data_IF_962175967682
#
_entry.id   IF_962175967682
#
_cell.length_a   1.000
_cell.length_b   1.000
_cell.length_c   1.000
_cell.angle_alpha   90.00
_cell.angle_beta   90.00
_cell.angle_gamma   90.00
#
_symmetry.space_group_name_H-M   'P 1'
#
loop_
_entity.id
_entity.type
_entity.pdbx_description
1 polymer ?
#
# COMPACT_ATOMS: atom_id res chain seq x y z
N UNK A 1 19.04 10.50 -9.66
CA UNK A 1 18.48 11.69 -9.65
C UNK A 1 17.45 12.34 -9.87
N UNK A 2 16.13 11.70 -8.85
CA UNK A 2 15.33 12.39 -8.79
C UNK A 2 14.14 12.97 -9.93
N UNK A 3 14.54 12.75 -10.56
CA UNK A 3 13.60 13.90 -12.17
C UNK A 3 12.84 13.06 -12.15
N UNK A 4 12.67 11.88 -12.32
CA UNK A 4 10.94 11.43 -12.81
C UNK A 4 10.04 11.42 -11.17
N UNK A 5 10.43 11.17 -10.42
CA UNK A 5 9.35 10.85 -8.91
C UNK A 5 10.33 11.33 -7.93
N UNK A 6 10.44 12.62 -7.62
CA UNK A 6 10.67 12.88 -6.37
C UNK A 6 11.14 12.50 -4.93
N UNK A 7 9.34 11.92 -4.61
CA UNK A 7 9.03 11.69 -3.50
C UNK A 7 9.52 10.25 -3.12
N UNK A 8 9.54 9.58 -4.64
CA UNK A 8 9.97 8.08 -4.01
C UNK A 8 11.90 7.88 -4.02
N UNK A 9 12.04 9.07 -4.66
CA UNK A 9 13.76 9.17 -4.64
C UNK A 9 14.05 9.43 -3.36
N UNK A 10 13.59 10.24 -2.90
CA UNK A 10 14.19 10.80 -1.17
C UNK A 10 13.59 9.93 -0.02
N UNK A 11 12.47 9.04 -0.69
CA UNK A 11 12.38 7.72 0.52
C UNK A 11 13.62 6.77 0.01
N UNK A 12 14.12 6.72 -0.91
CA UNK A 12 14.47 5.49 -1.33
C UNK A 12 16.03 6.13 -0.48
N UNK A 13 16.58 7.50 -0.84
CA UNK A 13 17.93 8.05 0.33
C UNK A 13 17.55 7.88 1.25
N UNK A 14 16.64 8.24 2.03
CA UNK A 14 16.37 8.00 3.35
C UNK A 14 16.43 6.47 4.04
N UNK A 15 15.72 5.55 3.38
CA UNK A 15 15.65 4.06 3.59
C UNK A 15 17.56 3.86 3.24
N UNK A 16 17.91 4.20 2.26
CA UNK A 16 19.31 3.86 2.25
C UNK A 16 20.62 4.80 3.69
N UNK A 17 20.25 5.51 3.95
CA UNK A 17 20.65 6.66 5.45
C UNK A 17 20.37 5.44 6.61
N UNK A 18 19.55 4.90 6.67
CA UNK A 18 19.14 4.42 7.79
C UNK A 18 19.31 2.65 8.06
N UNK A 19 19.63 2.42 6.65
CA UNK A 19 19.70 0.66 6.33
C UNK A 19 21.10 0.56 5.72
N UNK A 20 21.47 0.96 5.09
CA UNK A 20 22.86 0.95 4.31
C UNK A 20 22.39 0.39 2.83
N UNK A 21 21.64 0.25 2.81
CA UNK A 21 20.88 -0.66 1.34
C UNK A 21 19.76 -0.13 0.51
N UNK A 22 20.07 0.49 -0.54
CA UNK A 22 19.22 1.50 -1.38
C UNK A 22 18.44 0.69 -2.70
N UNK A 23 17.50 -0.30 -1.96
CA UNK A 23 16.76 -0.70 -2.65
C UNK A 23 15.34 -1.64 -1.61
N UNK A 24 14.31 -1.37 -2.39
CA UNK A 24 13.13 -1.65 -1.61
C UNK A 24 12.44 -2.94 -2.80
N UNK A 25 11.57 -3.64 -2.17
CA UNK A 25 10.42 -4.40 -2.69
C UNK A 25 9.46 -3.43 -3.40
N UNK A 26 9.37 -3.54 -4.95
CA UNK A 26 8.05 -2.90 -5.10
C UNK A 26 6.96 -3.65 -5.79
N UNK A 27 6.26 -3.87 -5.41
CA UNK A 27 4.63 -5.00 -5.93
C UNK A 27 4.03 -4.26 -6.52
N UNK A 28 2.86 -4.79 -6.99
CA UNK A 28 1.52 -4.05 -7.40
C UNK A 28 0.99 -3.99 -5.53
N UNK A 29 0.05 -2.89 -5.69
CA UNK A 29 -0.80 -2.36 -5.12
C UNK A 29 -2.12 -3.02 -4.93
N UNK A 30 -2.00 -4.54 -4.70
CA UNK A 30 -4.00 -5.27 -5.00
C UNK A 30 -3.93 -5.87 -3.89
N UNK A 31 -4.90 -7.07 -3.82
CA UNK A 31 -4.48 -8.16 -3.50
C UNK A 31 -5.08 -9.34 -4.94
N UNK A 32 -4.84 -10.55 -4.62
CA UNK A 32 -4.42 -11.35 -5.58
C UNK A 32 -6.27 -11.62 -6.61
N UNK A 33 -6.30 -11.38 -7.67
CA UNK A 33 -7.57 -11.63 -8.23
C UNK A 33 -8.06 -9.61 -8.27
N UNK A 34 -7.52 -8.87 -7.65
CA UNK A 34 -8.00 -7.78 -7.85
C UNK A 34 -7.52 -6.90 -9.14
N UNK A 35 -7.53 -5.59 -9.33
CA UNK A 35 -7.21 -4.79 -10.24
C UNK A 35 -6.15 -4.03 -9.38
N UNK A 36 -5.02 -3.11 -9.84
CA UNK A 36 -4.45 -2.25 -8.93
C UNK A 36 -5.52 -1.33 -8.67
N UNK A 37 -4.88 -0.65 -7.47
CA UNK A 37 -5.77 0.31 -6.74
C UNK A 37 -5.29 2.07 -7.84
N UNK A 38 -6.68 2.31 -7.72
CA UNK A 38 -6.80 3.83 -8.53
C UNK A 38 -7.50 5.09 -7.80
N UNK A 39 -7.98 4.60 -6.93
CA UNK A 39 -8.71 6.04 -5.96
C UNK A 39 -8.15 5.68 -4.25
N UNK A 40 -8.23 6.97 -3.73
CA UNK A 40 -8.18 6.72 -2.25
C UNK A 40 -8.79 5.79 -1.52
N UNK A 41 -10.19 5.71 -2.21
CA UNK A 41 -11.01 4.44 -1.63
C UNK A 41 -10.12 3.22 -1.44
N UNK A 42 -9.94 2.55 -3.11
CA UNK A 42 -9.32 1.30 -3.09
C UNK A 42 -7.99 1.25 -2.30
N UNK A 43 -7.60 2.19 -2.22
CA UNK A 43 -5.91 2.26 -1.57
C UNK A 43 -6.30 1.86 0.18
N UNK A 44 -7.40 2.50 0.73
CA UNK A 44 -7.97 2.64 1.66
C UNK A 44 -8.57 0.85 1.70
N UNK A 45 -9.31 0.72 1.25
CA UNK A 45 -9.82 -0.75 1.30
C UNK A 45 -9.02 -1.75 1.44
N UNK A 46 -7.94 -2.08 0.21
CA UNK A 46 -7.14 -3.02 -0.14
C UNK A 46 -5.92 -3.18 1.51
N UNK A 47 -5.28 -1.80 1.55
CA UNK A 47 -4.99 -1.84 2.90
C UNK A 47 -5.23 -1.73 4.04
N UNK A 48 -6.71 -1.99 4.36
CA UNK A 48 -7.60 -2.68 5.61
C UNK A 48 -7.66 -3.74 5.42
N UNK A 49 -7.71 -4.43 4.49
CA UNK A 49 -8.24 -6.28 3.83
C UNK A 49 -6.55 -6.91 4.17
N UNK A 50 -5.46 -5.96 3.66
CA UNK A 50 -4.20 -6.63 3.69
C UNK A 50 -3.30 -7.04 5.22
N UNK A 51 -2.79 -7.73 5.02
CA UNK A 51 -1.97 -7.77 6.47
C UNK A 51 -0.63 -5.98 6.52
N UNK A 52 -0.88 -5.40 5.78
CA UNK A 52 -0.14 -4.25 5.43
C UNK A 52 -0.08 -3.50 7.05
N UNK A 53 0.81 -2.62 7.52
CA UNK A 53 0.96 -1.94 8.67
C UNK A 53 0.56 -0.62 8.44
N UNK A 54 1.06 -0.17 7.60
CA UNK A 54 0.76 1.62 7.62
C UNK A 54 0.48 1.83 5.23
N UNK A 55 -0.19 2.94 5.39
CA UNK A 55 -0.71 3.61 4.28
C UNK A 55 0.26 4.51 3.95
N UNK A 56 0.90 5.26 3.47
CA UNK A 56 0.87 6.38 3.06
C UNK A 56 -0.05 7.01 1.51
N UNK A 57 -0.92 7.95 1.85
CA UNK A 57 -1.75 8.21 0.79
C UNK A 57 -1.36 9.82 0.96
N UNK A 58 -0.59 10.33 -0.41
CA UNK A 58 -0.49 11.90 -0.22
C UNK A 58 0.09 12.35 1.08
N UNK A 59 -0.50 13.31 1.64
CA UNK A 59 0.44 13.57 3.15
C UNK A 59 -0.50 13.34 4.07
N UNK A 60 -0.50 12.09 3.95
CA UNK A 60 -1.29 11.34 5.04
C UNK A 60 -0.73 10.33 5.53
N UNK A 61 -0.43 9.45 6.58
CA UNK A 61 0.00 8.40 6.97
C UNK A 61 -0.93 7.55 8.13
N UNK A 62 -0.95 6.55 7.50
CA UNK A 62 -2.56 5.69 8.43
C UNK A 62 -1.87 4.57 9.14
N UNK A 63 -1.89 4.67 10.54
CA UNK A 63 -1.49 3.18 11.23
C UNK A 63 -2.66 2.35 10.91
N UNK A 64 -2.74 1.00 10.81
CA UNK A 64 -3.20 -0.29 10.71
C UNK A 64 -4.08 0.03 12.31
N UNK A 65 -3.16 0.07 13.20
CA UNK A 65 -3.76 0.04 14.28
C UNK A 65 -4.71 0.92 15.10
N UNK A 66 -4.80 1.96 14.45
CA UNK A 66 -5.54 3.24 14.56
C UNK A 66 -6.86 3.47 14.55
N UNK A 67 -7.21 2.41 13.22
CA UNK A 67 -8.34 2.40 12.40
C UNK A 67 -9.25 1.43 12.85
N UNK A 68 -10.77 2.10 13.04
CA UNK A 68 -11.34 1.42 13.41
C UNK A 68 -11.93 -0.24 12.74
N UNK A 69 -12.36 -1.42 13.64
CA UNK A 69 -12.30 -2.65 12.73
C UNK A 69 -13.59 -2.60 11.64
N UNK A 70 -13.26 -3.61 10.64
CA UNK A 70 -13.75 -3.51 9.22
C UNK A 70 -15.21 -3.65 9.78
N UNK A 71 -16.54 -2.87 9.02
CA UNK A 71 -17.95 -3.47 9.48
C UNK A 71 -18.01 -3.90 7.63
N UNK A 72 -18.66 -4.81 7.60
CA UNK A 72 -19.44 -5.92 6.47
C UNK A 72 -17.87 -5.75 5.57
N UNK A 73 -16.93 -6.71 5.85
CA UNK A 73 -15.94 -7.39 5.24
C UNK A 73 -16.86 -8.34 4.50
N UNK A 74 -17.54 -8.16 3.33
CA UNK A 74 -17.85 -9.25 2.23
C UNK A 74 -16.16 -9.88 2.15
N UNK A 75 -16.61 -11.48 1.86
CA UNK A 75 -15.12 -11.95 1.37
C UNK A 75 -14.53 -12.20 -0.48
N UNK A 76 -14.30 -11.15 -0.44
CA UNK A 76 -13.71 -10.36 -1.71
C UNK A 76 -13.43 -11.77 -2.09
N UNK A 77 -12.43 -13.02 -1.88
CA UNK A 77 -12.40 -14.11 -2.52
C UNK A 77 -13.13 -15.46 -3.00
N UNK A 78 -15.03 -14.66 -3.12
CA UNK A 78 -16.17 -15.17 -3.16
C UNK A 78 -16.33 -14.66 -4.37
N UNK A 79 -15.87 -13.28 -4.87
CA UNK A 79 -16.20 -12.45 -5.87
C UNK A 79 -15.47 -12.49 -7.05
N UNK A 80 -13.98 -12.93 -6.64
CA UNK A 80 -12.97 -13.50 -8.01
C UNK A 80 -12.75 -14.78 -8.00
N UNK A 81 -13.46 -15.67 -8.25
CA UNK A 81 -13.27 -17.08 -8.07
C UNK A 81 -11.95 -17.01 -9.53
N UNK A 82 -10.77 -17.39 -9.28
CA UNK A 82 -9.54 -17.99 -9.86
C UNK A 82 -9.90 -19.38 -10.65
N UNK A 83 -9.48 -19.12 -11.86
CA UNK A 83 -9.54 -20.38 -12.76
C UNK A 83 -8.16 -21.26 -12.38
#
# INVERSE_FOLDING_TARGET
DGRHNRPYYDLLQEFHRLTGYPVLVNTSFNVRGEPIVCTPEDAYRCFRRTEMDHLVLGSFLLNKTDQPALKDDVDWRSEYQLD
#
